data_IF_382582743952
#
_entry.id   IF_382582743952
#
_cell.length_a   1.000
_cell.length_b   1.000
_cell.length_c   1.000
_cell.angle_alpha   90.00
_cell.angle_beta   90.00
_cell.angle_gamma   90.00
#
_symmetry.space_group_name_H-M   'P 1'
#
loop_
_entity.id
_entity.type
_entity.pdbx_description
1 polymer ?
#
# COMPACT_ATOMS: atom_id res chain seq x y z
N UNK A 1 3.24 14.68 11.24
CA UNK A 1 4.65 15.34 11.12
C UNK A 1 5.35 13.56 11.03
N UNK A 2 5.47 13.01 9.77
CA UNK A 2 6.60 11.94 9.48
C UNK A 2 7.70 12.97 9.22
N UNK A 3 8.35 12.77 10.46
CA UNK A 3 10.54 13.24 9.94
C UNK A 3 10.28 12.37 9.10
N UNK A 4 11.09 13.08 7.56
CA UNK A 4 11.62 12.49 7.03
C UNK A 4 13.07 12.02 7.61
N UNK A 5 13.02 10.61 7.68
CA UNK A 5 14.02 9.48 7.83
C UNK A 5 15.41 9.80 7.05
N UNK A 6 15.33 10.25 6.13
CA UNK A 6 16.15 10.33 4.80
C UNK A 6 17.35 11.58 5.45
N UNK A 7 16.90 12.77 6.17
CA UNK A 7 17.88 14.34 6.76
C UNK A 7 18.60 13.96 7.65
N UNK A 8 18.73 12.54 8.55
CA UNK A 8 18.89 12.04 9.70
C UNK A 8 20.32 11.07 9.36
N UNK A 9 20.36 10.70 8.46
CA UNK A 9 21.52 9.43 8.15
C UNK A 9 22.68 9.76 7.52
N UNK A 10 23.19 10.73 6.91
CA UNK A 10 23.96 11.53 6.25
C UNK A 10 25.66 12.03 7.37
N UNK A 11 24.72 12.26 8.60
CA UNK A 11 25.47 12.90 9.59
C UNK A 11 26.05 11.99 10.62
N UNK A 12 26.45 10.63 10.54
CA UNK A 12 27.28 9.62 11.43
C UNK A 12 27.71 8.51 10.61
N UNK A 13 27.59 8.78 9.82
CA UNK A 13 28.21 7.18 8.66
C UNK A 13 28.28 6.05 8.90
N UNK A 14 26.93 5.84 9.28
CA UNK A 14 26.41 4.76 9.57
C UNK A 14 25.53 3.95 8.63
N UNK A 15 25.11 3.08 7.81
CA UNK A 15 24.41 2.99 6.86
C UNK A 15 22.60 2.33 7.80
N UNK A 16 22.38 2.74 7.07
CA UNK A 16 20.36 2.76 7.63
C UNK A 16 19.53 2.29 6.39
N UNK A 17 19.02 1.00 6.85
CA UNK A 17 18.01 0.13 5.49
C UNK A 17 16.60 0.91 7.14
N UNK A 18 15.59 1.80 6.03
CA UNK A 18 14.67 1.82 6.74
C UNK A 18 13.14 1.51 5.61
N UNK A 19 12.06 0.94 6.24
CA UNK A 19 10.59 0.50 5.41
C UNK A 19 9.66 0.67 6.17
N UNK A 20 8.74 0.86 5.95
CA UNK A 20 7.49 1.21 6.78
C UNK A 20 7.15 -0.66 6.53
N UNK A 21 7.47 -1.10 5.35
CA UNK A 21 7.25 -2.66 5.37
C UNK A 21 8.41 -3.46 4.41
N UNK A 22 8.82 -4.63 4.83
CA UNK A 22 9.47 -5.30 4.44
C UNK A 22 8.90 -6.74 3.65
N UNK A 23 7.98 -6.88 3.55
CA UNK A 23 6.90 -8.09 2.64
C UNK A 23 7.50 -7.71 1.24
N UNK A 24 8.12 -8.67 0.60
CA UNK A 24 8.79 -8.83 -0.69
C UNK A 24 7.38 -9.12 -1.64
N UNK A 25 6.39 -9.56 -1.22
CA UNK A 25 4.91 -9.64 -1.90
C UNK A 25 4.29 -8.17 -2.01
N UNK A 26 4.22 -7.20 -0.98
CA UNK A 26 4.32 -6.17 -0.87
C UNK A 26 5.06 -5.26 -2.13
N UNK A 27 6.16 -5.44 -1.59
CA UNK A 27 6.88 -4.26 -3.23
C UNK A 27 6.67 -4.23 -4.53
N UNK A 28 6.12 -6.09 -4.74
CA UNK A 28 6.00 -6.31 -6.11
C UNK A 28 4.47 -5.94 -6.33
N UNK A 29 3.54 -6.28 -5.62
CA UNK A 29 2.48 -5.55 -5.71
C UNK A 29 1.91 -4.11 -5.67
N UNK A 30 3.21 -3.52 -4.84
CA UNK A 30 3.36 -2.01 -5.05
C UNK A 30 3.51 -1.78 -6.56
N UNK A 31 4.77 -2.31 -7.01
CA UNK A 31 5.48 -1.90 -8.59
C UNK A 31 4.48 -2.04 -9.49
N UNK A 32 3.36 -3.39 -9.28
CA UNK A 32 2.26 -3.32 -10.32
C UNK A 32 1.23 -2.51 -10.07
N UNK A 33 0.76 -1.84 -9.44
CA UNK A 33 -0.15 -1.37 -8.49
C UNK A 33 0.26 -0.22 -9.25
N UNK A 34 1.61 0.76 -9.18
CA UNK A 34 2.05 2.09 -9.60
C UNK A 34 1.62 1.88 -11.61
N UNK A 35 2.50 0.69 -12.13
CA UNK A 35 2.35 0.46 -13.50
C UNK A 35 0.91 0.26 -13.80
N UNK A 36 -0.31 -0.12 -13.06
CA UNK A 36 -1.45 -0.53 -13.48
C UNK A 36 -2.31 0.97 -13.65
N UNK A 37 -1.81 1.44 -12.94
CA UNK A 37 -2.38 2.93 -12.34
C UNK A 37 -2.10 3.96 -13.61
N UNK A 38 -0.72 3.55 -13.81
CA UNK A 38 -0.37 4.79 -14.86
C UNK A 38 -0.87 4.26 -16.24
N UNK A 39 -1.16 2.93 -16.54
CA UNK A 39 -1.70 2.42 -17.53
C UNK A 39 -3.32 2.95 -17.72
N UNK A 40 -3.45 3.00 -16.71
CA UNK A 40 -5.56 3.26 -15.95
C UNK A 40 -5.27 4.46 -16.51
N UNK A 41 -4.81 5.52 -16.40
CA UNK A 41 -4.94 7.34 -16.43
C UNK A 41 -5.66 7.28 -18.17
N UNK A 42 -5.00 6.46 -18.98
CA UNK A 42 -5.73 6.62 -20.08
C UNK A 42 -7.59 5.98 -20.19
N UNK A 43 -8.03 6.00 -19.38
CA UNK A 43 -9.01 4.49 -19.95
C UNK A 43 -10.24 5.41 -19.09
N UNK A 44 -10.57 6.91 -18.87
CA UNK A 44 -11.22 7.72 -17.56
C UNK A 44 -13.07 6.93 -17.23
N UNK A 45 -13.23 5.90 -18.13
CA UNK A 45 -14.44 4.95 -17.55
C UNK A 45 -13.92 4.04 -16.50
N UNK A 46 -12.88 3.89 -16.36
CA UNK A 46 -12.41 2.30 -15.56
C UNK A 46 -12.76 3.55 -14.36
N UNK A 47 -13.58 3.15 -13.22
CA UNK A 47 -13.51 3.84 -11.75
C UNK A 47 -12.49 3.26 -10.53
N UNK A 48 -11.54 3.94 -9.90
CA UNK A 48 -10.74 3.17 -9.10
C UNK A 48 -11.21 2.85 -7.33
N UNK A 49 -11.08 1.64 -7.08
CA UNK A 49 -11.56 1.77 -5.54
C UNK A 49 -10.73 0.66 -4.83
N UNK A 50 -10.34 0.74 -3.21
CA UNK A 50 -9.35 -0.06 -2.98
C UNK A 50 -10.21 -0.53 -1.44
N UNK A 51 -9.90 -1.70 -1.07
CA UNK A 51 -10.25 -2.61 0.32
C UNK A 51 -8.67 -3.14 0.61
N UNK A 52 -9.17 -3.15 1.64
CA UNK A 52 -7.88 -3.52 2.40
C UNK A 52 -8.98 -4.68 4.07
N UNK A 53 -8.16 -6.00 4.64
CA UNK A 53 -8.97 -6.88 5.17
C UNK A 53 -7.62 -6.68 5.80
N UNK A 54 -7.74 -6.74 7.70
CA UNK A 54 -6.67 -7.14 8.79
C UNK A 54 -7.58 -7.69 9.41
N UNK A 55 -6.70 -8.45 10.64
CA UNK A 55 -7.18 -9.06 11.89
C UNK A 55 -7.79 -7.89 12.96
N UNK A 56 -8.92 -8.81 13.77
CA UNK A 56 -10.06 -7.52 14.26
C UNK A 56 -8.68 -6.95 15.47
N UNK A 57 -7.46 -7.33 16.03
CA UNK A 57 -6.86 -6.50 16.89
C UNK A 57 -5.97 -4.91 15.91
N UNK A 58 -6.52 -4.41 14.77
CA UNK A 58 -5.80 -3.72 13.83
C UNK A 58 -6.64 -2.66 14.17
N UNK A 59 -5.89 -1.49 14.94
CA UNK A 59 -6.11 0.09 15.04
C UNK A 59 -6.45 0.56 14.37
N UNK A 60 -5.24 0.83 13.28
CA UNK A 60 -5.02 2.20 12.18
C UNK A 60 -6.10 1.53 11.19
N UNK A 61 -7.11 2.37 10.76
CA UNK A 61 -8.00 2.23 9.41
C UNK A 61 -7.88 3.52 8.92
N UNK A 62 -7.15 3.73 7.22
CA UNK A 62 -6.67 2.56 6.35
C UNK A 62 -5.48 2.13 7.13
N UNK A 63 -4.77 1.01 6.55
CA UNK A 63 -3.65 0.79 6.74
C UNK A 63 -2.26 1.30 6.72
N UNK A 64 -1.17 1.52 6.99
CA UNK A 64 -0.02 2.02 6.05
C UNK A 64 0.02 1.32 5.02
N UNK A 65 -0.14 0.51 4.55
CA UNK A 65 0.50 -0.18 3.54
C UNK A 65 -1.40 0.47 2.23
N UNK A 66 -2.23 0.23 2.80
CA UNK A 66 -3.24 0.93 1.84
C UNK A 66 -2.90 2.04 1.77
N UNK A 67 -2.72 2.93 2.81
CA UNK A 67 -2.21 4.36 2.50
C UNK A 67 -1.36 4.62 1.34
N UNK A 68 -0.27 3.72 1.48
CA UNK A 68 1.09 3.82 0.63
C UNK A 68 1.07 3.30 -1.04
N UNK A 69 0.09 2.59 -0.79
CA UNK A 69 -0.91 2.09 -1.88
C UNK A 69 -1.63 3.26 -2.52
N UNK A 70 -2.32 3.98 -2.07
CA UNK A 70 -3.28 4.66 -2.79
C UNK A 70 -2.54 6.10 -3.05
N UNK A 71 -1.55 6.72 -2.33
CA UNK A 71 -0.26 7.16 -2.74
C UNK A 71 -0.13 7.12 -4.21
N UNK A 72 0.71 5.86 -4.22
CA UNK A 72 0.90 4.96 -5.87
C UNK A 72 0.32 5.38 -6.71
N UNK A 73 -1.12 5.29 -6.51
CA UNK A 73 -2.17 5.15 -7.63
C UNK A 73 -2.13 6.97 -7.59
N UNK A 74 -2.75 7.84 -6.82
CA UNK A 74 -2.27 9.10 -7.05
C UNK A 74 -1.04 9.76 -7.78
N UNK A 75 -0.10 9.03 -7.27
CA UNK A 75 1.14 9.30 -8.31
C UNK A 75 1.10 9.50 -9.76
N UNK A 76 0.42 8.40 -10.37
CA UNK A 76 0.47 7.82 -11.61
C UNK A 76 -0.90 8.25 -12.18
N UNK A 77 -2.51 8.10 -11.64
CA UNK A 77 -3.54 8.21 -12.29
C UNK A 77 -3.71 9.77 -11.86
N UNK A 78 -3.69 11.04 -12.96
CA UNK A 78 -3.63 12.11 -12.07
C UNK A 78 -5.15 12.73 -12.08
N UNK A 79 -6.40 12.12 -12.85
CA UNK A 79 -7.69 12.61 -12.10
C UNK A 79 -8.18 11.81 -11.12
N UNK A 80 -7.36 11.41 -10.15
CA UNK A 80 -7.31 11.17 -8.47
C UNK A 80 -6.25 12.27 -7.94
N UNK A 81 -6.86 13.17 -7.04
CA UNK A 81 -6.32 14.18 -6.13
C UNK A 81 -5.83 13.96 -5.16
N UNK A 82 -6.58 12.95 -4.20
CA UNK A 82 -6.37 12.65 -2.74
C UNK A 82 -7.19 11.41 -2.83
N UNK A 83 -6.82 11.15 -1.72
CA UNK A 83 -7.59 9.50 -0.82
C UNK A 83 -7.96 9.47 0.45
N UNK A 84 -9.55 9.31 0.53
CA UNK A 84 -10.10 9.35 1.86
C UNK A 84 -10.88 8.11 1.97
N UNK A 85 -10.83 8.42 3.78
CA UNK A 85 -11.80 7.35 4.59
C UNK A 85 -12.62 6.51 4.00
N UNK A 86 -12.89 5.46 3.25
CA UNK A 86 -13.77 5.23 2.65
C UNK A 86 -14.65 4.22 3.78
N UNK A 87 -15.51 3.27 3.46
CA UNK A 87 -16.07 2.68 5.24
C UNK A 87 -15.24 1.54 6.15
N UNK A 88 -15.54 1.75 7.10
CA UNK A 88 -14.59 0.88 8.06
C UNK A 88 -15.63 -0.45 8.53
N UNK A 89 -15.86 -1.63 7.81
CA UNK A 89 -16.43 -2.64 8.49
C UNK A 89 -15.81 -3.35 9.64
N UNK A 90 -16.33 -3.10 11.30
CA UNK A 90 -15.62 -3.87 12.41
C UNK A 90 -16.15 -5.00 12.29
N UNK A 91 -15.19 -6.32 13.14
CA UNK A 91 -15.62 -7.06 13.43
C UNK A 91 -16.84 -8.02 13.92
N UNK A 92 -17.85 -6.95 14.21
CA UNK A 92 -19.31 -7.43 15.11
C UNK A 92 -20.67 -7.11 13.63
N UNK A 93 -19.85 -6.83 11.96
CA UNK A 93 -20.57 -6.58 10.69
C UNK A 93 -21.34 -5.00 10.63
N UNK A 94 -20.79 -4.01 11.58
CA UNK A 94 -21.33 -2.78 11.73
C UNK A 94 -20.41 -2.27 10.73
N UNK A 95 -20.89 -1.62 9.86
CA UNK A 95 -20.23 -0.37 8.83
C UNK A 95 -20.16 0.86 9.12
N UNK A 96 -19.07 1.43 9.09
CA UNK A 96 -19.33 3.24 9.09
C UNK A 96 -18.24 3.52 8.13
N UNK A 97 -18.86 4.64 7.80
CA UNK A 97 -18.11 5.81 6.65
C UNK A 97 -19.07 5.88 5.57
N UNK A 98 -18.06 5.75 4.59
CA UNK A 98 -19.21 6.13 3.37
C UNK A 98 -17.90 5.98 2.38
N UNK A 99 -18.52 5.23 1.11
CA UNK A 99 -17.81 5.51 -0.26
C UNK A 99 -18.44 6.55 -1.22
N UNK A 100 -18.91 7.60 -0.56
CA UNK A 100 -19.19 8.81 -1.59
C UNK A 100 -18.47 9.72 -1.31
N UNK A 101 -17.63 10.07 -2.32
CA UNK A 101 -16.31 11.14 -2.35
C UNK A 101 -16.23 11.64 -3.64
N UNK A 102 -15.94 12.80 -3.76
CA UNK A 102 -15.67 13.43 -5.03
C UNK A 102 -15.06 12.61 -6.10
N UNK A 103 -15.69 12.74 -7.18
CA UNK A 103 -15.20 11.74 -8.59
C UNK A 103 -13.45 12.36 -8.58
N UNK A 104 -13.22 13.17 -7.85
CA UNK A 104 -11.24 13.31 -7.82
C UNK A 104 -10.68 12.89 -6.78
N UNK A 105 -11.58 11.73 -6.08
CA UNK A 105 -11.38 11.24 -4.75
C UNK A 105 -11.37 9.61 -4.62
N UNK A 106 -10.00 8.91 -4.16
CA UNK A 106 -10.26 8.06 -3.82
C UNK A 106 -10.44 7.30 -2.82
N UNK A 107 -11.92 6.46 -2.59
CA UNK A 107 -12.05 6.11 -1.22
C UNK A 107 -11.22 4.42 -0.90
N UNK A 108 -10.83 4.62 0.53
CA UNK A 108 -10.10 3.43 0.97
C UNK A 108 -11.23 3.00 2.12
N UNK A 109 -11.62 1.71 1.76
CA UNK A 109 -12.40 0.91 3.18
C UNK A 109 -11.38 -0.27 3.44
N UNK A 110 -12.12 -0.56 4.44
CA UNK A 110 -11.39 -0.80 6.04
C UNK A 110 -12.29 -2.19 6.03
N UNK A 111 -11.67 -3.28 6.31
CA UNK A 111 -12.59 -4.39 7.13
C UNK A 111 -11.75 -5.27 8.20
N UNK A 112 -12.26 -5.64 8.99
CA UNK A 112 -11.64 -5.79 10.37
C UNK A 112 -12.02 -7.72 10.98
N UNK A 113 -11.29 -8.42 10.55
CA UNK A 113 -11.98 -9.76 9.91
C UNK A 113 -10.75 -10.84 10.76
N UNK A 114 -11.17 -11.88 11.82
CA UNK A 114 -10.59 -12.85 12.38
C UNK A 114 -8.78 -12.00 13.00
N UNK A 115 -8.30 -13.48 12.15
CA UNK A 115 -6.74 -13.11 12.36
C UNK A 115 -6.34 -13.38 10.87
N UNK A 116 -6.61 -12.30 9.91
CA UNK A 116 -6.33 -11.86 8.57
C UNK A 116 -4.82 -10.96 8.79
N UNK A 117 -3.80 -11.62 8.23
CA UNK A 117 -2.88 -10.41 8.52
C UNK A 117 -2.58 -9.25 7.30
N UNK A 118 -3.39 -9.42 6.23
CA UNK A 118 -3.54 -8.19 5.45
C UNK A 118 -3.73 -8.75 4.16
N UNK A 119 -4.97 -8.45 3.57
CA UNK A 119 -5.38 -8.13 2.32
C UNK A 119 -5.68 -7.23 2.07
N UNK A 120 -4.93 -7.01 0.39
CA UNK A 120 -4.89 -5.44 0.04
C UNK A 120 -5.86 -5.75 -1.66
N UNK A 121 -6.81 -5.02 -2.02
CA UNK A 121 -7.55 -5.38 -3.13
C UNK A 121 -8.00 -4.24 -4.13
N UNK A 122 -7.51 -3.87 -5.51
CA UNK A 122 -7.77 -2.62 -6.09
C UNK A 122 -8.37 -3.13 -7.10
N UNK A 123 -9.45 -2.30 -7.31
CA UNK A 123 -10.46 -2.99 -8.33
C UNK A 123 -10.78 -1.33 -8.98
N UNK A 124 -10.32 -1.67 -10.70
CA UNK A 124 -11.11 -0.79 -11.90
C UNK A 124 -12.02 -1.14 -12.21
N UNK A 125 -13.24 -0.45 -12.37
CA UNK A 125 -14.62 -0.97 -12.70
C UNK A 125 -15.18 -0.45 -13.91
N UNK A 126 -15.40 -0.80 -15.15
CA UNK A 126 -16.12 0.20 -16.10
C UNK A 126 -17.52 -0.41 -15.85
N UNK A 127 -18.54 0.18 -17.08
CA UNK A 127 -19.33 -0.59 -17.86
C UNK A 127 -19.47 -2.07 -18.11
N UNK A 128 -18.33 -2.55 -18.71
CA UNK A 128 -18.27 -3.39 -19.67
C UNK A 128 -17.36 -4.62 -18.84
N UNK A 129 -16.33 -4.34 -18.12
CA UNK A 129 -16.05 -5.51 -16.91
C UNK A 129 -14.97 -4.61 -16.15
N UNK A 130 -14.34 -5.45 -14.97
CA UNK A 130 -13.53 -4.78 -13.97
C UNK A 130 -11.96 -5.31 -13.86
N UNK A 131 -10.79 -4.86 -13.48
CA UNK A 131 -9.81 -5.77 -13.40
C UNK A 131 -9.70 -5.54 -12.22
N UNK A 132 -9.26 -6.53 -11.23
CA UNK A 132 -8.86 -6.63 -10.08
C UNK A 132 -7.60 -6.91 -9.71
N UNK A 133 -6.72 -6.38 -9.09
CA UNK A 133 -5.35 -6.91 -8.38
C UNK A 133 -5.44 -7.11 -7.20
N UNK A 134 -4.63 -8.24 -6.56
CA UNK A 134 -5.02 -8.62 -4.72
C UNK A 134 -3.33 -9.27 -4.53
N UNK A 135 -3.37 -8.68 -3.24
CA UNK A 135 -2.45 -8.73 -2.43
C UNK A 135 -2.60 -10.04 -1.26
N UNK A 136 -2.49 -10.89 -0.72
CA UNK A 136 -2.99 -11.76 0.59
C UNK A 136 -1.80 -12.20 1.01
N UNK A 137 -1.62 -11.78 2.25
CA UNK A 137 -0.81 -12.46 3.44
C UNK A 137 -0.87 -13.41 3.90
N UNK A 138 -0.89 -14.28 3.60
CA UNK A 138 -1.26 -15.60 3.99
C UNK A 138 -0.29 -15.63 5.59
N UNK A 139 0.85 -15.31 5.99
CA UNK A 139 1.11 -15.81 7.15
C UNK A 139 2.63 -14.55 7.08
N UNK A 140 3.22 -14.20 8.20
CA UNK A 140 4.49 -13.22 8.37
C UNK A 140 5.56 -13.49 8.07
N UNK A 141 5.99 -14.70 7.08
CA UNK A 141 7.14 -15.03 6.62
C UNK A 141 7.51 -14.09 5.34
N UNK A 142 6.62 -13.57 4.52
CA UNK A 142 7.41 -12.95 3.68
C UNK A 142 7.85 -11.12 3.84
N UNK A 143 7.05 -11.00 5.14
CA UNK A 143 8.17 -9.99 5.97
C UNK A 143 9.34 -10.21 7.00
N UNK A 144 9.48 -11.00 7.10
CA UNK A 144 10.91 -12.23 7.60
C UNK A 144 12.01 -11.91 6.95
N UNK A 145 11.80 -12.54 5.31
CA UNK A 145 12.26 -12.76 4.15
C UNK A 145 13.04 -11.75 3.61
N UNK A 146 12.22 -10.59 3.29
CA UNK A 146 12.30 -8.89 3.21
C UNK A 146 13.47 -8.54 4.08
N UNK A 147 13.28 -8.86 5.79
CA UNK A 147 13.96 -7.72 6.30
C UNK A 147 15.51 -8.96 6.42
N UNK A 148 15.29 -9.71 6.11
CA UNK A 148 16.63 -10.94 5.62
C UNK A 148 17.79 -10.50 4.90
N UNK A 149 16.67 -9.79 3.56
CA UNK A 149 17.23 -9.76 1.97
C UNK A 149 18.11 -8.06 2.42
N UNK A 150 16.98 -6.71 3.28
CA UNK A 150 17.48 -6.26 3.53
C UNK A 150 18.48 -5.90 4.92
N UNK A 151 19.19 -6.80 4.98
CA UNK A 151 20.14 -6.80 6.11
C UNK A 151 21.22 -7.51 5.48
N UNK A 152 21.00 -8.20 4.77
CA UNK A 152 22.11 -8.68 3.64
C UNK A 152 22.25 -7.66 2.33
N UNK A 153 21.56 -6.99 1.95
CA UNK A 153 21.96 -5.87 1.21
C UNK A 153 22.55 -4.76 1.97
N UNK A 154 22.38 -3.97 3.03
CA UNK A 154 22.86 -3.14 4.02
C UNK A 154 24.39 -3.79 4.32
N UNK A 155 24.52 -4.80 3.98
CA UNK A 155 26.31 -5.58 4.66
C UNK A 155 27.40 -4.95 3.13
N UNK A 156 26.55 -4.90 2.30
CA UNK A 156 27.65 -4.59 1.07
C UNK A 156 27.04 -2.68 0.63
N UNK A 157 26.58 -2.12 0.86
CA UNK A 157 25.93 -0.57 1.05
C UNK A 157 26.33 -0.02 1.34
N UNK A 158 25.82 0.85 1.41
CA UNK A 158 25.90 2.60 2.27
C UNK A 158 24.92 3.75 2.09
N UNK A 159 25.08 4.30 3.44
CA UNK A 159 24.09 5.54 3.07
C UNK A 159 22.48 5.20 3.59
N UNK A 160 21.42 5.44 3.54
CA UNK A 160 19.85 5.84 3.90
C UNK A 160 19.32 4.71 2.60
N UNK A 161 19.00 3.55 2.90
CA UNK A 161 18.62 2.46 1.79
C UNK A 161 17.13 2.41 2.08
N UNK A 162 16.33 1.99 1.20
CA UNK A 162 15.27 1.55 1.61
C UNK A 162 14.80 0.26 0.67
N UNK A 163 13.35 0.03 0.22
CA UNK A 163 12.97 -1.28 -0.20
C UNK A 163 13.14 -0.81 -1.88
N UNK A 164 12.97 0.09 -2.39
CA UNK A 164 13.19 0.60 -3.70
C UNK A 164 14.59 0.64 -4.01
N UNK A 165 15.48 0.73 -3.44
CA UNK A 165 17.10 0.27 -3.53
C UNK A 165 17.39 -1.18 -3.31
N UNK A 166 16.45 -1.93 -2.62
CA UNK A 166 16.56 -3.39 -2.66
C UNK A 166 16.55 -4.32 -3.75
N UNK A 167 14.84 -3.68 -4.08
CA UNK A 167 13.87 -4.09 -5.40
C UNK A 167 13.99 -2.86 -6.59
N UNK A 168 14.94 -3.28 -7.86
CA UNK A 168 14.39 -2.30 -8.59
C UNK A 168 13.70 -3.08 -9.94
N UNK A 169 12.79 -2.57 -9.50
CA UNK A 169 10.86 -2.94 -10.75
C UNK A 169 10.88 -1.89 -11.77
#
# INVERSE_FOLDING_TARGET
MKRDGRSSGREEGRTRFWSSNFSLGVAIFSAVNKYLARIMDNFPNYEVSMTETHHIHKLDAPSGTAITLAEGILENLHRKTSWVKGTLTAPDGSVSGTTDCRPEELPVSSIREGEVPGIHTIRYESEADSITITHDAKNRRGFALGAVLAAEYTATHEGFLGMDDLFKF
#
